data_IF_298756019128
#
_entry.id   IF_298756019128
#
_cell.length_a   1.000
_cell.length_b   1.000
_cell.length_c   1.000
_cell.angle_alpha   90.00
_cell.angle_beta   90.00
_cell.angle_gamma   90.00
#
_symmetry.space_group_name_H-M   'P 1'
#
loop_
_entity.id
_entity.type
_entity.pdbx_description
1 polymer ?
#
# COMPACT_ATOMS: atom_id res chain seq x y z
N UNK A 1 25.63 -27.74 22.66
CA UNK A 1 24.14 -26.86 23.70
C UNK A 1 23.43 -27.68 24.36
N UNK A 2 23.43 -27.51 25.51
CA UNK A 2 22.39 -28.66 26.50
C UNK A 2 21.13 -28.31 26.05
N UNK A 3 19.96 -29.20 25.88
CA UNK A 3 18.83 -29.95 25.96
C UNK A 3 18.11 -28.54 26.18
N UNK A 4 18.00 -28.25 27.43
CA UNK A 4 17.16 -26.61 27.86
C UNK A 4 17.25 -25.51 27.44
N UNK A 5 18.99 -25.64 27.18
CA UNK A 5 19.23 -24.66 25.73
C UNK A 5 18.40 -24.12 24.74
N UNK A 6 18.45 -25.74 23.94
CA UNK A 6 17.73 -25.48 22.78
C UNK A 6 16.27 -25.38 23.19
N UNK A 7 15.65 -25.93 23.66
CA UNK A 7 13.90 -25.46 23.86
C UNK A 7 13.79 -24.52 24.67
N UNK A 8 14.34 -23.66 25.12
CA UNK A 8 14.59 -22.33 25.15
C UNK A 8 15.02 -21.31 24.06
N UNK A 9 15.58 -21.32 23.25
CA UNK A 9 15.94 -20.95 22.11
C UNK A 9 14.29 -21.60 21.25
N UNK A 10 13.79 -22.38 20.82
CA UNK A 10 12.86 -22.30 20.19
C UNK A 10 11.66 -21.83 20.66
N UNK A 11 11.15 -21.81 21.78
CA UNK A 11 10.22 -21.08 22.06
C UNK A 11 10.77 -19.09 21.89
N UNK A 12 11.71 -18.92 22.21
CA UNK A 12 12.60 -17.15 21.80
C UNK A 12 12.07 -17.30 20.12
N UNK A 13 12.38 -18.40 19.21
CA UNK A 13 12.10 -18.25 17.86
C UNK A 13 10.39 -18.32 17.60
N UNK A 14 9.59 -18.89 18.06
CA UNK A 14 7.85 -18.55 17.92
C UNK A 14 7.34 -17.25 18.52
N UNK A 15 8.17 -16.62 19.29
CA UNK A 15 7.54 -15.70 19.67
C UNK A 15 7.80 -14.52 18.62
N UNK A 16 9.26 -15.03 18.31
CA UNK A 16 9.68 -13.92 17.30
C UNK A 16 8.63 -13.88 15.49
N UNK A 17 8.46 -15.23 15.47
CA UNK A 17 7.57 -15.70 14.62
C UNK A 17 6.09 -15.42 14.73
N UNK A 18 5.76 -15.40 15.77
CA UNK A 18 4.15 -14.43 16.15
C UNK A 18 4.44 -13.08 15.94
N UNK A 19 5.00 -12.30 16.50
CA UNK A 19 5.03 -11.08 17.00
C UNK A 19 5.45 -10.70 14.70
N UNK A 20 5.98 -11.00 13.97
CA UNK A 20 6.59 -10.63 12.20
C UNK A 20 4.96 -11.17 11.90
N UNK A 21 4.37 -12.45 12.41
CA UNK A 21 3.59 -12.60 11.38
C UNK A 21 2.32 -11.48 11.56
N UNK A 22 1.99 -11.13 12.76
CA UNK A 22 1.25 -9.79 13.23
C UNK A 22 1.73 -9.00 12.35
N UNK A 23 2.82 -8.50 12.94
CA UNK A 23 3.15 -7.34 11.93
C UNK A 23 3.36 -7.67 10.08
N UNK A 24 3.40 -8.87 9.67
CA UNK A 24 3.30 -9.12 8.08
C UNK A 24 1.91 -8.78 7.62
N UNK A 25 0.76 -8.85 8.52
CA UNK A 25 -0.37 -8.73 8.12
C UNK A 25 -0.81 -7.04 8.56
N UNK A 26 -0.35 -6.69 9.83
CA UNK A 26 -0.88 -5.08 10.20
C UNK A 26 -0.39 -4.22 8.98
N UNK A 27 0.84 -4.53 8.81
CA UNK A 27 1.79 -3.28 7.79
C UNK A 27 0.87 -3.35 6.60
N UNK A 28 0.46 -4.39 5.80
CA UNK A 28 0.15 -4.14 4.60
C UNK A 28 -1.27 -3.76 4.59
N UNK A 29 -2.80 -4.27 5.56
CA UNK A 29 -3.73 -3.40 5.66
C UNK A 29 -3.97 -1.80 6.15
N UNK A 30 -2.82 -1.84 6.70
CA UNK A 30 -2.69 0.20 7.03
C UNK A 30 -2.73 1.03 5.97
N UNK A 31 -1.68 0.59 5.11
CA UNK A 31 -1.01 0.47 3.44
C UNK A 31 -2.47 0.89 2.48
N UNK A 32 -3.21 -0.46 3.09
CA UNK A 32 -4.38 -0.32 1.94
C UNK A 32 -5.37 0.64 2.17
N UNK A 33 -5.71 0.62 3.46
CA UNK A 33 -6.53 1.60 4.18
C UNK A 33 -6.18 2.69 3.78
N UNK A 34 -4.64 3.74 3.98
CA UNK A 34 -4.43 4.27 3.35
C UNK A 34 -5.06 4.63 1.79
N UNK A 35 -4.81 3.79 0.85
CA UNK A 35 -4.83 4.06 -0.47
C UNK A 35 -6.13 3.84 -1.17
N UNK A 36 -7.33 3.53 -0.03
CA UNK A 36 -8.70 3.57 -0.15
C UNK A 36 -8.86 4.56 -0.38
N UNK A 37 -8.34 5.25 1.22
CA UNK A 37 -9.22 6.41 1.37
C UNK A 37 -8.07 7.82 0.51
N UNK A 38 -7.10 7.60 0.06
CA UNK A 38 -7.22 8.19 -1.01
C UNK A 38 -7.30 8.25 -2.75
N UNK A 39 -7.61 6.85 -3.31
CA UNK A 39 -8.19 6.40 -4.53
C UNK A 39 -10.10 6.08 -4.64
N UNK A 40 -10.70 6.57 -3.64
CA UNK A 40 -12.20 6.19 -3.27
C UNK A 40 -12.53 6.81 -4.70
N UNK A 41 -13.69 6.22 -5.05
CA UNK A 41 -14.64 7.49 -5.91
C UNK A 41 -14.94 9.12 -5.16
N UNK A 42 -14.82 9.09 -3.69
CA UNK A 42 -14.88 10.29 -3.15
C UNK A 42 -13.36 11.22 -3.23
N UNK A 43 -12.73 10.41 -3.42
CA UNK A 43 -11.40 11.03 -3.35
C UNK A 43 -10.78 11.12 -5.23
N UNK A 44 -11.17 10.74 -5.42
CA UNK A 44 -11.10 10.83 -7.01
C UNK A 44 -11.74 12.21 -7.69
N UNK A 45 -13.26 12.76 -6.57
CA UNK A 45 -14.27 13.95 -6.84
C UNK A 45 -13.36 14.60 -6.27
N UNK A 46 -12.63 14.95 -5.32
CA UNK A 46 -12.31 15.56 -3.87
C UNK A 46 -11.06 16.44 -5.24
N UNK A 47 -10.11 14.92 -5.74
CA UNK A 47 -9.13 15.60 -6.65
C UNK A 47 -9.36 16.44 -7.81
N UNK A 48 -10.99 15.74 -8.70
CA UNK A 48 -11.14 16.03 -9.75
C UNK A 48 -11.24 17.94 -9.51
N UNK A 49 -12.46 18.25 -8.76
CA UNK A 49 -12.65 19.65 -7.81
C UNK A 49 -11.38 20.57 -7.78
N UNK A 50 -10.74 19.81 -7.26
CA UNK A 50 -8.73 20.60 -6.82
C UNK A 50 -8.46 21.12 -8.28
N UNK A 51 -8.14 20.45 -8.62
CA UNK A 51 -7.31 20.35 -10.25
C UNK A 51 -8.41 21.38 -10.64
N UNK A 52 -9.56 20.83 -11.27
CA UNK A 52 -10.64 22.24 -12.04
C UNK A 52 -10.07 23.84 -11.44
N UNK A 53 -10.19 24.18 -9.90
CA UNK A 53 -10.24 25.10 -9.17
C UNK A 53 -8.85 25.55 -9.28
N UNK A 54 -7.57 24.80 -8.80
CA UNK A 54 -6.26 25.22 -9.24
C UNK A 54 -6.17 25.80 -10.79
N UNK A 55 -6.79 24.96 -11.78
CA UNK A 55 -6.78 25.54 -12.99
C UNK A 55 -7.52 26.89 -13.53
N UNK A 56 -8.62 27.07 -12.76
CA UNK A 56 -9.76 28.46 -12.69
C UNK A 56 -8.65 29.68 -12.14
N UNK A 57 -8.16 29.23 -11.00
CA UNK A 57 -7.53 30.17 -10.27
C UNK A 57 -6.45 30.79 -11.16
N UNK A 58 -5.45 29.78 -11.86
CA UNK A 58 -4.37 30.17 -12.94
C UNK A 58 -4.89 30.86 -13.74
N UNK A 59 -6.07 30.90 -14.90
CA UNK A 59 -6.52 31.86 -15.39
C UNK A 59 -7.07 32.66 -15.19
N UNK A 60 -7.69 33.33 -13.82
CA UNK A 60 -8.53 34.69 -13.18
C UNK A 60 -7.02 35.22 -12.88
N UNK A 61 -5.64 34.74 -12.25
CA UNK A 61 -4.94 35.13 -12.47
C UNK A 61 -3.32 35.74 -13.64
N UNK A 62 -4.23 35.65 -14.67
CA UNK A 62 -3.78 35.85 -16.15
C UNK A 62 -3.10 35.54 -16.41
N UNK A 63 -2.55 33.72 -16.09
CA UNK A 63 -2.21 32.90 -17.02
C UNK A 63 -2.82 32.81 -18.58
N UNK A 64 -2.21 32.44 -19.30
CA UNK A 64 -2.58 31.80 -21.14
C UNK A 64 -3.03 30.62 -20.50
N UNK A 65 -4.46 30.09 -21.46
CA UNK A 65 -4.77 29.13 -21.35
C UNK A 65 -4.36 27.84 -21.47
N UNK A 66 -3.42 27.91 -22.16
CA UNK A 66 -2.55 26.49 -22.63
C UNK A 66 -1.39 25.88 -21.45
N UNK A 67 -1.14 27.22 -20.87
CA UNK A 67 -0.24 27.04 -20.14
C UNK A 67 -0.75 27.01 -18.34
N UNK A 68 -2.01 27.43 -18.01
CA UNK A 68 -2.63 26.86 -16.98
C UNK A 68 -3.27 25.54 -17.14
N UNK A 69 -3.57 24.90 -18.53
CA UNK A 69 -3.53 23.78 -18.45
C UNK A 69 -2.53 22.65 -18.27
N UNK A 70 -1.14 23.40 -19.31
CA UNK A 70 -0.06 22.48 -18.88
C UNK A 70 -0.23 22.08 -16.97
N UNK A 71 0.03 23.25 -16.73
CA UNK A 71 0.49 23.55 -14.82
C UNK A 71 -0.73 22.66 -14.36
N UNK A 72 -2.06 22.32 -14.59
CA UNK A 72 -3.26 21.78 -14.19
C UNK A 72 -2.82 20.28 -14.37
N UNK A 73 -2.12 19.77 -15.87
CA UNK A 73 -2.67 18.46 -16.00
C UNK A 73 -0.83 18.16 -15.23
N UNK A 74 0.43 18.79 -14.88
CA UNK A 74 1.45 18.80 -14.47
C UNK A 74 0.61 18.44 -13.09
N UNK A 75 0.63 19.02 -12.30
CA UNK A 75 -0.19 18.98 -11.17
C UNK A 75 -0.69 17.73 -10.20
N UNK A 76 -1.41 17.05 -11.37
CA UNK A 76 -2.23 16.23 -11.46
C UNK A 76 -1.07 14.68 -11.69
N UNK A 77 -0.29 15.14 -12.39
CA UNK A 77 0.55 14.08 -13.15
C UNK A 77 1.42 13.65 -11.56
N UNK A 78 1.61 14.86 -11.30
CA UNK A 78 2.58 14.42 -9.73
C UNK A 78 2.06 13.79 -8.58
N UNK A 79 1.12 13.52 -8.70
CA UNK A 79 -0.47 12.44 -7.70
C UNK A 79 -0.44 11.51 -8.21
N UNK A 80 -0.63 11.41 -9.82
CA UNK A 80 -0.57 10.25 -10.37
C UNK A 80 1.06 9.48 -10.22
N UNK A 81 1.94 10.10 -10.23
CA UNK A 81 3.06 9.16 -10.00
C UNK A 81 3.39 8.82 -8.77
N UNK A 82 3.03 9.52 -7.81
CA UNK A 82 2.63 9.28 -6.53
C UNK A 82 2.17 7.72 -6.15
N UNK A 83 0.94 7.64 -6.92
CA UNK A 83 -0.37 6.63 -6.78
C UNK A 83 0.43 5.45 -7.48
N UNK A 84 1.18 5.50 -8.89
CA UNK A 84 1.70 4.14 -9.45
C UNK A 84 3.40 4.26 -8.23
N UNK A 85 3.75 4.57 -7.53
CA UNK A 85 4.69 4.25 -6.71
C UNK A 85 4.28 3.60 -5.38
N UNK A 86 3.14 3.93 -5.01
CA UNK A 86 2.46 3.02 -3.76
C UNK A 86 1.32 1.71 -4.33
N UNK A 87 1.16 1.56 -5.94
CA UNK A 87 1.09 0.75 -6.22
C UNK A 87 2.31 -0.50 -6.60
N UNK A 88 3.24 0.04 -7.23
CA UNK A 88 4.50 -0.47 -7.10
C UNK A 88 4.98 -1.20 -6.05
N UNK A 89 4.59 -0.46 -4.88
CA UNK A 89 4.82 -1.39 -3.16
C UNK A 89 4.35 -2.97 -3.61
N UNK A 90 3.30 -3.00 -4.45
CA UNK A 90 3.18 -4.39 -4.31
C UNK A 90 3.23 -5.59 -3.25
N UNK A 91 2.79 -4.84 -2.29
CA UNK A 91 2.69 -5.91 -0.94
C UNK A 91 1.74 -6.64 -1.02
N UNK A 92 2.06 -8.67 -1.00
CA UNK A 92 1.48 -9.37 -1.43
C UNK A 92 0.67 -9.62 -2.31
N UNK A 93 0.74 -10.85 -3.20
CA UNK A 93 0.13 -11.82 -3.73
C UNK A 93 1.33 -13.47 -3.08
N UNK A 94 2.46 -12.95 -2.89
CA UNK A 94 3.44 -14.14 -3.26
C UNK A 94 2.98 -14.39 -0.73
N UNK A 95 2.96 -13.86 -0.33
CA UNK A 95 2.65 -14.70 1.46
C UNK A 95 1.11 -15.64 1.59
N UNK A 96 0.68 -15.65 0.66
CA UNK A 96 -1.01 -16.14 0.51
C UNK A 96 -0.53 -17.44 -0.18
N UNK A 97 -0.15 -17.49 -0.98
CA UNK A 97 0.40 -19.28 -1.78
C UNK A 97 0.76 -20.17 -0.77
N UNK A 98 1.98 -19.36 -0.01
CA UNK A 98 3.35 -20.21 0.31
C UNK A 98 2.35 -21.14 1.82
N UNK A 99 1.53 -20.99 2.52
CA UNK A 99 0.78 -21.05 3.30
C UNK A 99 -0.11 -22.14 3.52
N UNK A 100 -1.17 -22.06 2.19
CA UNK A 100 -2.24 -22.85 1.53
C UNK A 100 -1.44 -24.09 1.68
N UNK A 101 -0.21 -23.98 0.58
CA UNK A 101 0.07 -25.34 -0.26
C UNK A 101 1.26 -26.26 0.97
N UNK A 102 0.67 -25.42 2.35
CA UNK A 102 1.29 -26.31 3.20
C UNK A 102 0.62 -26.88 4.74
N UNK A 103 -0.68 -26.33 4.57
CA UNK A 103 -1.87 -26.97 5.47
C UNK A 103 -2.41 -28.21 4.66
N UNK A 104 -2.39 -28.03 2.90
CA UNK A 104 -2.74 -29.05 2.44
C UNK A 104 -1.62 -30.17 2.69
N UNK A 105 -0.26 -30.05 2.20
CA UNK A 105 0.46 -31.25 2.36
C UNK A 105 0.79 -31.98 3.75
N UNK A 106 0.26 -31.40 4.88
CA UNK A 106 0.39 -31.99 6.31
C UNK A 106 -0.89 -33.27 6.41
N UNK A 107 -2.00 -32.94 5.32
CA UNK A 107 -3.45 -33.51 5.78
C UNK A 107 -3.52 -34.96 4.66
N UNK A 108 -2.62 -34.95 4.18
CA UNK A 108 -2.22 -35.90 2.89
C UNK A 108 -1.61 -37.22 3.48
N UNK A 109 -1.37 -37.40 4.49
CA UNK A 109 0.05 -38.39 4.77
C UNK A 109 -0.67 -39.00 6.30
N UNK A 110 -2.04 -39.00 6.46
CA UNK A 110 -2.43 -40.07 7.67
C UNK A 110 -3.25 -41.35 6.59
#
# INVERSE_FOLDING_TARGET
>A
MSEEKREKWRGDAEEVKAIFETLSTQIPKMIRGIIDSFFSPEAGTRMGKAVAEFYKNLKEAGIPEEEALAMAKDYLGTLTKWSEVLKGLKIAPTIHEKYQKREEGEKGEE
#
